data_IF_389426253966
#
_entry.id   IF_389426253966
#
_cell.length_a   1.000
_cell.length_b   1.000
_cell.length_c   1.000
_cell.angle_alpha   90.00
_cell.angle_beta   90.00
_cell.angle_gamma   90.00
#
_symmetry.space_group_name_H-M   'P 1'
#
loop_
_entity.id
_entity.type
_entity.pdbx_description
1 polymer ?
#
# COMPACT_ATOMS: atom_id res chain seq x y z
N UNK A 1 49.80 -67.61 -2.87
CA UNK A 1 49.74 -68.63 -2.03
C UNK A 1 47.90 -67.74 -1.41
N UNK A 2 47.29 -68.01 -1.27
CA UNK A 2 46.22 -68.94 -1.21
C UNK A 2 46.05 -68.46 0.19
N UNK A 3 44.84 -68.16 1.32
CA UNK A 3 43.59 -68.85 1.82
C UNK A 3 42.40 -68.48 1.87
N UNK A 4 41.16 -68.42 1.65
CA UNK A 4 40.06 -68.85 2.20
C UNK A 4 39.71 -68.68 3.45
N UNK A 5 38.61 -68.01 4.15
CA UNK A 5 38.00 -68.71 4.98
C UNK A 5 37.31 -67.36 5.43
N UNK A 6 35.91 -67.45 5.93
CA UNK A 6 34.71 -67.90 5.90
C UNK A 6 33.51 -67.07 6.69
N UNK A 7 32.66 -66.84 5.79
CA UNK A 7 31.06 -66.82 5.85
C UNK A 7 30.77 -66.50 7.62
N UNK A 8 30.34 -65.70 8.36
CA UNK A 8 29.29 -65.82 9.15
C UNK A 8 27.80 -64.67 8.55
N UNK A 9 26.76 -64.76 8.50
CA UNK A 9 25.73 -64.01 8.36
C UNK A 9 25.14 -64.05 9.74
N UNK A 10 24.67 -62.81 10.11
CA UNK A 10 24.02 -62.58 11.18
C UNK A 10 23.21 -61.59 10.66
N UNK A 11 21.56 -61.70 10.49
CA UNK A 11 20.38 -60.85 9.79
C UNK A 11 20.09 -60.46 11.42
N UNK A 12 20.47 -58.53 10.96
CA UNK A 12 20.03 -57.57 12.03
C UNK A 12 19.15 -56.90 10.83
N UNK A 13 17.99 -56.58 11.37
CA UNK A 13 16.72 -56.05 10.59
C UNK A 13 17.55 -54.38 10.84
N UNK A 14 17.22 -54.13 9.37
CA UNK A 14 17.89 -52.61 8.83
C UNK A 14 16.47 -51.97 9.06
N UNK A 15 15.36 -51.29 10.64
CA UNK A 15 14.31 -50.24 10.46
C UNK A 15 15.08 -49.19 9.50
N UNK A 16 14.17 -49.10 8.36
CA UNK A 16 14.66 -47.66 7.62
C UNK A 16 13.46 -46.75 8.10
N UNK A 17 13.70 -46.18 9.19
CA UNK A 17 13.57 -44.43 9.31
C UNK A 17 13.24 -43.76 8.59
N UNK A 18 11.89 -43.83 7.93
CA UNK A 18 11.35 -43.13 6.69
C UNK A 18 11.20 -41.43 7.58
N UNK A 19 12.37 -40.51 7.15
CA UNK A 19 12.48 -39.19 7.00
C UNK A 19 11.66 -39.04 6.51
N UNK A 20 10.08 -38.75 6.90
CA UNK A 20 9.06 -38.13 6.59
C UNK A 20 9.67 -36.28 6.67
N UNK A 21 10.69 -36.11 5.38
CA UNK A 21 10.62 -35.00 5.26
C UNK A 21 9.47 -33.96 5.39
N UNK A 22 8.89 -33.66 6.31
CA UNK A 22 7.85 -32.48 6.19
C UNK A 22 7.93 -31.66 4.77
N UNK A 23 7.41 -32.09 3.89
CA UNK A 23 7.08 -31.24 2.77
C UNK A 23 5.96 -30.04 3.41
N UNK A 24 7.14 -28.60 3.61
CA UNK A 24 6.08 -27.29 4.11
C UNK A 24 5.14 -27.55 3.13
N UNK A 25 3.81 -27.71 2.90
CA UNK A 25 2.92 -27.38 2.11
C UNK A 25 2.67 -25.90 1.81
N UNK A 26 2.85 -25.69 0.53
CA UNK A 26 2.72 -24.19 -0.20
C UNK A 26 1.08 -23.84 0.62
N UNK A 27 0.10 -24.58 1.25
CA UNK A 27 -0.85 -24.47 1.74
C UNK A 27 -0.64 -23.55 2.91
N UNK A 28 0.02 -23.46 3.88
CA UNK A 28 0.43 -23.40 4.95
C UNK A 28 0.69 -21.55 4.97
N UNK A 29 1.18 -20.84 3.93
CA UNK A 29 1.42 -19.69 3.36
C UNK A 29 0.01 -18.82 3.49
N UNK A 30 -1.10 -19.34 3.13
CA UNK A 30 -2.11 -18.90 2.68
C UNK A 30 -2.77 -19.18 3.77
N UNK A 31 -2.90 -19.93 4.30
CA UNK A 31 -3.87 -20.69 5.23
C UNK A 31 -4.07 -22.49 4.96
N UNK A 32 -4.87 -22.76 6.38
CA UNK A 32 -5.18 -24.25 6.13
C UNK A 32 -5.95 -24.39 5.01
N UNK A 33 -5.83 -26.02 4.27
CA UNK A 33 -6.36 -26.26 3.34
C UNK A 33 -8.10 -26.48 3.37
N UNK A 34 -8.31 -26.48 4.85
CA UNK A 34 -10.07 -26.40 5.24
C UNK A 34 -10.49 -25.02 4.71
N UNK A 35 -9.28 -23.78 4.71
CA UNK A 35 -9.62 -22.65 4.91
C UNK A 35 -9.74 -21.84 3.19
N UNK A 36 -9.33 -22.75 2.57
CA UNK A 36 -8.53 -22.96 0.90
C UNK A 36 -9.98 -23.42 0.31
N UNK A 37 -10.67 -24.48 0.66
CA UNK A 37 -11.29 -25.31 0.09
C UNK A 37 -12.95 -24.44 0.68
N UNK A 38 -13.10 -23.49 1.75
CA UNK A 38 -14.47 -23.03 2.55
C UNK A 38 -14.33 -21.33 1.39
N UNK A 39 -13.20 -20.99 1.21
CA UNK A 39 -12.72 -19.85 0.16
C UNK A 39 -13.06 -20.25 -1.23
N UNK A 40 -12.81 -21.21 -1.98
CA UNK A 40 -13.31 -21.71 -2.95
C UNK A 40 -14.66 -22.19 -2.96
N UNK A 41 -15.45 -22.42 -2.08
CA UNK A 41 -16.85 -22.54 -1.56
C UNK A 41 -17.27 -21.65 -1.54
N UNK A 42 -17.09 -20.16 -0.88
CA UNK A 42 -17.81 -19.01 -1.01
C UNK A 42 -17.55 -18.50 -2.69
N UNK A 43 -16.43 -18.75 -3.54
CA UNK A 43 -16.49 -18.35 -4.77
C UNK A 43 -16.48 -16.49 -4.96
N UNK A 44 -16.18 -15.79 -3.95
CA UNK A 44 -16.33 -14.89 -4.35
C UNK A 44 -16.00 -13.61 -3.02
N UNK A 45 -15.34 -13.06 -3.12
CA UNK A 45 -15.28 -11.72 -2.20
C UNK A 45 -15.55 -10.09 -2.43
N UNK A 46 -16.05 -9.26 -1.87
CA UNK A 46 -15.98 -7.91 -2.05
C UNK A 46 -15.11 -7.03 -1.02
N UNK A 47 -14.23 -6.46 -1.80
CA UNK A 47 -13.00 -5.51 -1.92
C UNK A 47 -13.11 -4.17 -1.92
N UNK A 48 -13.30 -3.09 -0.52
CA UNK A 48 -13.31 -2.03 -0.85
C UNK A 48 -12.16 -1.06 -0.47
N UNK A 49 -11.99 -0.63 -1.79
CA UNK A 49 -10.42 0.01 -1.03
C UNK A 49 -9.85 1.94 -1.72
N UNK A 50 -9.60 2.27 -1.14
CA UNK A 50 -9.14 3.98 -1.44
C UNK A 50 -7.87 3.68 -2.55
N UNK A 51 -7.29 2.61 -2.44
CA UNK A 51 -6.66 2.60 -3.68
C UNK A 51 -6.80 3.37 -5.35
N UNK A 52 -5.49 3.34 -6.31
CA UNK A 52 -5.63 3.42 -7.29
C UNK A 52 -6.44 2.28 -8.06
N UNK A 53 -8.03 2.44 -9.19
CA UNK A 53 -8.19 1.34 -9.39
C UNK A 53 -7.38 0.17 -10.49
N UNK A 54 -6.38 0.77 -11.19
CA UNK A 54 -5.39 0.07 -12.43
C UNK A 54 -4.32 -0.46 -11.32
N UNK A 55 -3.93 0.12 -10.23
CA UNK A 55 -3.22 -0.72 -9.01
C UNK A 55 -4.02 -1.80 -8.78
N UNK A 56 -5.09 -1.78 -8.04
CA UNK A 56 -5.99 -3.03 -7.63
C UNK A 56 -6.17 -3.71 -8.38
N UNK A 57 -6.86 -3.55 -9.75
CA UNK A 57 -7.15 -4.71 -10.43
C UNK A 57 -5.62 -5.34 -10.96
N UNK A 58 -4.49 -4.95 -11.25
CA UNK A 58 -3.95 -5.89 -10.90
C UNK A 58 -3.01 -7.11 -10.34
N UNK A 59 -3.65 -6.14 -8.84
CA UNK A 59 -3.11 -7.21 -7.39
C UNK A 59 -4.15 -8.31 -7.64
N UNK A 60 -5.89 -8.22 -8.13
CA UNK A 60 -6.84 -8.80 -8.14
C UNK A 60 -6.53 -9.85 -9.34
N UNK A 61 -6.11 -9.72 -10.79
CA UNK A 61 -5.40 -10.33 -11.40
C UNK A 61 -4.19 -11.23 -10.79
N UNK A 62 -3.39 -11.15 -10.39
CA UNK A 62 -2.45 -11.70 -9.56
C UNK A 62 -3.35 -12.68 -8.51
N UNK A 63 -3.81 -12.57 -7.75
CA UNK A 63 -4.57 -13.30 -6.81
C UNK A 63 -5.20 -14.30 -7.42
N UNK A 64 -5.91 -13.63 -8.57
CA UNK A 64 -7.20 -14.73 -9.17
C UNK A 64 -6.16 -15.53 -10.45
N UNK A 65 -4.87 -15.70 -10.43
CA UNK A 65 -3.95 -16.14 -11.40
C UNK A 65 -3.65 -17.60 -10.72
N UNK A 66 -4.01 -17.08 -9.00
CA UNK A 66 -3.64 -18.52 -7.95
C UNK A 66 -4.63 -18.82 -7.28
N UNK A 67 -5.96 -18.32 -7.16
CA UNK A 67 -6.62 -18.62 -7.00
C UNK A 67 -7.94 -18.48 -7.74
N UNK A 68 -8.28 -18.85 -8.91
CA UNK A 68 -9.09 -18.65 -9.78
C UNK A 68 -10.39 -18.92 -9.44
N UNK A 69 -10.69 -19.57 -8.71
CA UNK A 69 -12.46 -20.08 -8.10
C UNK A 69 -12.83 -19.19 -7.28
N UNK A 70 -11.90 -18.17 -6.67
CA UNK A 70 -12.13 -16.72 -5.87
C UNK A 70 -12.46 -15.45 -6.75
N UNK A 71 -13.90 -14.66 -7.07
CA UNK A 71 -13.66 -13.77 -7.88
C UNK A 71 -13.63 -12.36 -6.84
N UNK A 72 -13.15 -11.53 -7.22
CA UNK A 72 -12.96 -10.69 -6.22
C UNK A 72 -13.91 -9.09 -7.06
N UNK A 73 -14.37 -9.19 -6.11
CA UNK A 73 -15.58 -7.51 -6.56
C UNK A 73 -15.07 -6.24 -5.67
N UNK A 74 -14.39 -5.51 -7.12
CA UNK A 74 -13.94 -4.01 -5.66
C UNK A 74 -15.20 -3.07 -6.53
N UNK A 75 -15.20 -2.50 -5.05
CA UNK A 75 -15.49 -1.03 -4.97
C UNK A 75 -14.23 -0.18 -4.59
N UNK A 76 -13.96 0.80 -5.50
CA UNK A 76 -13.45 1.98 -5.01
C UNK A 76 -13.70 3.11 -5.09
N UNK A 77 -13.25 3.88 -3.72
CA UNK A 77 -13.77 5.18 -4.14
C UNK A 77 -12.72 5.89 -3.21
N UNK A 78 -12.57 7.29 -3.56
CA UNK A 78 -11.25 8.27 -2.97
C UNK A 78 -11.93 8.27 -0.89
N UNK A 79 -10.62 8.46 -0.45
CA UNK A 79 -10.39 7.84 0.99
C UNK A 79 -11.44 8.71 1.93
N UNK A 80 -11.80 9.78 2.27
CA UNK A 80 -12.93 10.14 2.37
C UNK A 80 -14.14 9.95 2.25
N UNK A 81 -14.50 9.62 1.01
CA UNK A 81 -15.64 9.05 0.65
C UNK A 81 -16.13 7.79 0.74
N UNK A 82 -14.19 6.78 0.95
CA UNK A 82 -14.70 5.05 1.14
C UNK A 82 -15.25 5.39 3.03
N UNK A 83 -14.92 6.02 3.58
CA UNK A 83 -15.11 5.99 4.69
C UNK A 83 -16.54 6.50 5.42
N UNK A 84 -17.11 7.56 4.45
CA UNK A 84 -18.67 7.95 4.67
C UNK A 84 -18.75 6.40 4.44
N UNK A 85 -19.04 5.80 3.05
CA UNK A 85 -19.81 5.11 2.88
C UNK A 85 -19.55 3.67 3.80
N UNK A 86 -18.70 3.52 4.18
CA UNK A 86 -18.67 2.13 5.47
C UNK A 86 -19.08 2.71 6.46
N UNK A 87 -19.43 4.04 6.75
CA UNK A 87 -19.92 4.32 8.21
C UNK A 87 -21.29 4.32 8.07
N UNK A 88 -21.89 4.63 6.95
CA UNK A 88 -23.40 4.70 6.43
C UNK A 88 -23.73 3.43 5.90
N UNK A 89 -22.94 2.68 5.54
CA UNK A 89 -23.81 0.84 5.49
C UNK A 89 -23.86 0.36 6.51
N UNK A 90 -22.76 0.40 7.64
CA UNK A 90 -22.35 -0.27 8.66
C UNK A 90 -23.65 0.13 10.01
N UNK A 91 -23.55 1.51 9.66
CA UNK A 91 -25.27 1.97 10.76
C UNK A 91 -26.50 1.33 10.38
N UNK A 92 -26.22 1.36 8.85
CA UNK A 92 -27.90 0.62 8.55
C UNK A 92 -27.77 -0.93 8.72
N UNK A 93 -26.67 -1.56 9.06
CA UNK A 93 -26.62 -2.67 9.47
C UNK A 93 -26.45 -3.45 7.81
N UNK A 94 -26.27 -3.01 6.50
CA UNK A 94 -25.70 -3.37 5.77
C UNK A 94 -24.21 -3.17 4.66
N UNK A 95 -23.25 -3.12 5.33
CA UNK A 95 -21.63 -3.31 4.99
C UNK A 95 -21.58 -4.15 4.19
N UNK A 96 -21.63 -3.95 2.72
CA UNK A 96 -21.57 -5.43 1.99
C UNK A 96 -19.56 -5.77 1.49
N UNK A 97 -18.89 -4.74 2.42
CA UNK A 97 -17.61 -5.26 2.37
C UNK A 97 -17.14 -6.63 2.97
N UNK A 98 -16.20 -7.46 2.35
CA UNK A 98 -15.91 -8.40 2.93
C UNK A 98 -14.53 -8.35 3.61
N UNK A 99 -13.51 -7.43 2.56
CA UNK A 99 -11.99 -6.92 2.82
C UNK A 99 -12.04 -5.18 2.57
N UNK A 100 -11.80 -4.79 3.81
CA UNK A 100 -11.39 -3.22 3.41
C UNK A 100 -10.31 -2.65 3.65
N UNK A 101 -9.45 -1.94 2.81
CA UNK A 101 -8.14 -1.46 2.95
C UNK A 101 -8.10 0.56 2.64
N UNK A 102 -7.51 0.93 3.58
CA UNK A 102 -7.68 2.35 3.52
C UNK A 102 -6.19 2.74 3.77
N UNK A 103 -5.53 3.70 2.90
CA UNK A 103 -4.23 4.17 3.15
C UNK A 103 -4.39 5.15 4.61
N UNK A 104 -5.61 5.48 4.82
CA UNK A 104 -5.25 6.63 6.10
C UNK A 104 -5.59 5.72 7.51
N UNK A 105 -4.61 5.46 8.40
CA UNK A 105 -4.59 4.53 9.27
C UNK A 105 -5.46 5.60 10.81
N UNK A 106 -5.66 6.77 10.54
CA UNK A 106 -5.86 7.81 11.47
C UNK A 106 -7.93 7.67 11.29
N UNK A 107 -8.27 7.16 9.91
CA UNK A 107 -9.46 7.38 9.83
C UNK A 107 -10.39 5.58 10.03
N UNK A 108 -8.90 4.81 10.02
CA UNK A 108 -9.47 3.84 10.12
C UNK A 108 -9.41 3.07 11.25
N UNK A 109 -8.69 3.91 12.75
CA UNK A 109 -8.71 3.91 14.10
C UNK A 109 -9.98 3.61 15.14
N UNK A 110 -11.12 4.59 14.22
CA UNK A 110 -11.86 4.89 15.12
C UNK A 110 -12.74 3.87 14.62
N UNK A 111 -12.74 3.29 13.42
CA UNK A 111 -13.57 1.89 13.31
C UNK A 111 -12.76 0.73 13.02
N UNK A 112 -11.86 0.64 14.82
CA UNK A 112 -11.24 -0.77 14.54
C UNK A 112 -12.66 -2.08 15.26
N UNK A 113 -13.37 -1.46 15.95
CA UNK A 113 -14.20 -2.34 16.61
C UNK A 113 -15.03 -3.05 15.91
N UNK A 114 -15.18 -2.66 14.46
CA UNK A 114 -16.06 -3.32 13.13
C UNK A 114 -15.44 -4.09 12.67
N UNK A 115 -13.60 -4.67 13.10
CA UNK A 115 -13.16 -5.54 12.15
C UNK A 115 -13.59 -6.83 13.77
N UNK A 116 -13.20 -7.99 12.75
CA UNK A 116 -12.56 -9.10 13.60
C UNK A 116 -10.75 -9.09 13.10
N UNK A 117 -10.72 -10.18 14.48
CA UNK A 117 -9.34 -10.50 14.75
C UNK A 117 -8.49 -11.53 13.89
N UNK A 118 -7.59 -11.04 12.90
CA UNK A 118 -7.15 -12.14 12.41
C UNK A 118 -5.41 -12.07 12.33
N UNK A 119 -5.13 -13.14 12.31
CA UNK A 119 -3.18 -13.29 11.82
C UNK A 119 -3.14 -14.08 10.97
N UNK A 120 -2.70 -13.59 9.97
CA UNK A 120 -2.01 -13.83 8.59
C UNK A 120 -1.13 -14.90 9.08
N UNK A 121 -1.15 -16.54 8.67
CA UNK A 121 -0.05 -17.08 8.95
C UNK A 121 1.43 -16.78 9.27
N UNK A 122 1.84 -15.73 8.54
CA UNK A 122 3.26 -14.88 8.77
C UNK A 122 3.20 -14.26 9.68
N UNK A 123 2.41 -13.97 10.49
CA UNK A 123 2.20 -12.51 10.95
C UNK A 123 3.34 -12.29 11.92
N UNK A 124 4.77 -13.73 12.24
CA UNK A 124 5.88 -13.51 13.06
C UNK A 124 6.68 -12.65 11.64
N UNK A 125 6.81 -12.35 10.86
CA UNK A 125 7.63 -12.23 9.39
C UNK A 125 7.53 -10.38 9.38
N UNK A 126 6.30 -10.03 10.20
CA UNK A 126 5.68 -8.38 10.17
C UNK A 126 6.87 -8.02 11.05
N UNK A 127 7.08 -6.60 11.08
CA UNK A 127 7.76 -5.48 12.17
C UNK A 127 6.94 -5.31 12.84
N UNK A 128 6.76 -5.42 14.09
CA UNK A 128 5.68 -4.91 14.98
C UNK A 128 5.61 -3.45 15.36
N UNK A 129 6.10 -2.77 14.67
CA UNK A 129 5.36 -1.23 14.84
C UNK A 129 4.97 -0.88 13.49
N UNK A 130 4.49 -1.65 12.39
CA UNK A 130 3.85 -1.45 11.03
C UNK A 130 2.47 -2.35 11.50
N UNK A 131 2.16 -3.46 12.35
CA UNK A 131 0.97 -3.86 12.73
C UNK A 131 0.32 -2.69 13.59
N UNK A 132 -0.95 -2.51 13.31
CA UNK A 132 -1.75 -1.47 14.04
C UNK A 132 -2.53 -1.90 15.03
N UNK A 133 -3.04 -2.87 14.87
CA UNK A 133 -3.79 -3.59 15.98
C UNK A 133 -3.91 -5.19 15.65
N UNK A 134 -4.67 -6.04 16.09
CA UNK A 134 -4.75 -7.48 16.01
C UNK A 134 -5.55 -7.50 14.77
N UNK A 135 -6.78 -6.32 14.38
CA UNK A 135 -7.45 -6.60 13.07
C UNK A 135 -6.94 -5.62 12.01
N UNK A 136 -6.26 -4.81 11.84
CA UNK A 136 -5.93 -4.13 10.92
C UNK A 136 -4.18 -4.93 10.61
N UNK A 137 -4.03 -4.83 9.00
CA UNK A 137 -2.77 -5.70 8.79
C UNK A 137 -2.38 -4.49 7.75
N UNK A 138 -0.85 -4.25 7.68
CA UNK A 138 -0.25 -3.20 6.54
C UNK A 138 -0.22 -3.92 5.06
N UNK A 139 -0.88 -4.11 4.30
CA UNK A 139 -1.02 -5.12 3.24
C UNK A 139 0.32 -4.15 2.76
N UNK A 140 0.09 -3.07 2.07
CA UNK A 140 1.31 -2.17 1.03
C UNK A 140 1.83 -1.12 1.95
N UNK A 141 3.07 -0.32 1.91
CA UNK A 141 3.68 0.62 2.40
C UNK A 141 3.63 1.32 1.11
N UNK A 142 2.66 3.03 1.15
CA UNK A 142 3.08 3.62 -0.10
C UNK A 142 4.68 4.96 0.23
N UNK A 143 4.84 5.27 -0.57
CA UNK A 143 5.76 6.54 -0.20
C UNK A 143 5.93 7.84 -0.95
N UNK A 144 5.73 8.85 -0.57
CA UNK A 144 5.36 10.27 -1.70
C UNK A 144 7.30 10.57 -1.98
N UNK A 145 6.67 11.06 -2.99
CA UNK A 145 8.19 11.22 -3.80
C UNK A 145 7.98 12.72 -4.58
N UNK A 146 8.92 13.39 -5.23
CA UNK A 146 8.35 14.37 -6.14
C UNK A 146 8.47 12.96 -7.67
N UNK A 147 7.26 13.95 -8.62
CA UNK A 147 7.60 12.94 -10.09
C UNK A 147 7.40 14.33 -10.78
N UNK A 148 7.95 14.16 -11.83
CA UNK A 148 8.61 15.17 -12.99
C UNK A 148 8.29 14.48 -14.08
N UNK A 149 8.04 15.24 -15.12
CA UNK A 149 7.84 15.12 -16.60
C UNK A 149 9.18 15.49 -17.36
N UNK A 150 10.02 15.15 -17.56
CA UNK A 150 11.25 14.63 -18.39
C UNK A 150 11.23 15.42 -19.54
N UNK A 151 10.64 15.58 -20.16
CA UNK A 151 10.34 16.54 -21.67
C UNK A 151 10.34 17.97 -21.27
N UNK A 152 9.46 18.39 -20.02
CA UNK A 152 9.70 19.23 -19.45
C UNK A 152 10.22 20.07 -18.67
N UNK A 153 10.65 19.16 -17.57
CA UNK A 153 11.97 19.62 -16.58
C UNK A 153 13.49 19.44 -17.35
N UNK A 154 14.36 20.32 -17.64
CA UNK A 154 15.36 19.99 -18.02
C UNK A 154 15.99 20.11 -16.93
N UNK A 155 15.80 20.66 -15.67
CA UNK A 155 16.51 20.57 -14.53
C UNK A 155 15.94 19.54 -13.19
N UNK A 156 16.52 18.28 -12.70
CA UNK A 156 15.69 17.77 -11.93
C UNK A 156 15.31 18.33 -11.05
N UNK A 157 14.07 18.29 -10.00
CA UNK A 157 13.94 18.99 -8.82
C UNK A 157 15.39 18.30 -7.86
N UNK A 158 15.83 19.13 -6.72
CA UNK A 158 16.93 18.74 -5.78
C UNK A 158 16.26 18.54 -4.64
N UNK A 159 14.90 19.57 -3.95
CA UNK A 159 14.18 19.73 -2.50
C UNK A 159 12.78 19.43 -2.91
N UNK A 160 12.12 19.74 -1.99
CA UNK A 160 10.82 19.92 -2.22
C UNK A 160 10.76 21.86 -2.10
N UNK A 161 11.65 22.17 -1.97
CA UNK A 161 11.08 23.81 -2.34
C UNK A 161 11.17 23.80 -3.73
N UNK A 162 11.92 22.88 -4.44
CA UNK A 162 12.09 23.21 -5.88
C UNK A 162 10.52 23.42 -6.57
N UNK A 163 9.53 22.57 -5.84
CA UNK A 163 8.02 23.12 -5.80
C UNK A 163 7.51 24.71 -5.99
N UNK A 164 8.35 25.46 -5.16
CA UNK A 164 7.75 27.00 -4.94
C UNK A 164 8.52 27.57 -5.67
N UNK A 165 9.54 27.42 -6.40
CA UNK A 165 9.98 28.05 -7.90
C UNK A 165 9.13 29.13 -8.27
N UNK A 166 9.62 30.06 -8.55
CA UNK A 166 8.26 31.07 -9.52
C UNK A 166 8.86 30.51 -11.48
N UNK A 167 9.68 30.09 -11.08
CA UNK A 167 9.93 29.05 -12.80
C UNK A 167 9.02 27.88 -12.87
N UNK A 168 8.10 27.60 -12.24
CA UNK A 168 7.47 26.75 -12.04
C UNK A 168 6.12 26.96 -11.73
N UNK A 169 5.84 28.42 -12.21
CA UNK A 169 4.48 29.31 -12.49
C UNK A 169 3.80 28.16 -13.06
N UNK A 170 2.80 27.99 -12.66
CA UNK A 170 1.09 27.52 -13.30
C UNK A 170 1.58 25.99 -13.77
N UNK A 171 2.77 25.65 -13.48
CA UNK A 171 3.60 24.05 -13.82
C UNK A 171 3.73 23.25 -12.77
N UNK A 172 3.38 23.58 -11.47
CA UNK A 172 3.03 22.30 -10.87
C UNK A 172 1.83 21.88 -10.52
N UNK A 173 1.23 20.41 -10.06
CA UNK A 173 0.37 19.78 -9.59
C UNK A 173 0.09 19.35 -8.28
N UNK A 174 -0.82 20.14 -7.48
CA UNK A 174 -1.38 19.43 -6.28
C UNK A 174 -2.19 18.92 -5.72
N UNK A 175 -2.35 17.71 -5.02
CA UNK A 175 -3.82 16.98 -4.52
C UNK A 175 -4.29 17.79 -3.45
N UNK A 176 -5.85 18.37 -3.32
CA UNK A 176 -6.66 18.59 -1.92
C UNK A 176 -6.38 18.03 -0.92
N UNK A 177 -6.05 18.67 0.06
CA UNK A 177 -5.97 18.54 1.26
C UNK A 177 -6.94 17.94 1.68
N UNK A 178 -8.29 18.12 1.46
CA UNK A 178 -9.52 17.03 1.71
C UNK A 178 -9.54 15.82 0.85
N UNK A 179 -8.69 14.96 -0.44
CA UNK A 179 -8.84 13.60 -1.04
C UNK A 179 -8.35 12.58 0.42
N UNK A 180 -8.18 13.22 1.33
CA UNK A 180 -7.70 12.08 2.33
C UNK A 180 -6.85 11.37 2.22
N UNK A 181 -6.86 10.25 3.23
CA UNK A 181 -5.69 8.87 2.74
C UNK A 181 -4.25 9.73 2.99
N UNK A 182 -3.56 9.13 2.00
CA UNK A 182 -1.84 9.35 2.11
C UNK A 182 -1.64 10.96 1.87
N UNK A 183 -2.85 11.49 1.21
CA UNK A 183 -2.45 13.29 1.07
C UNK A 183 -2.16 13.62 2.24
N UNK A 184 -2.58 13.40 3.91
CA UNK A 184 -3.12 14.26 4.94
C UNK A 184 -1.51 13.17 5.44
N UNK A 185 -0.94 12.46 5.23
CA UNK A 185 0.54 12.10 5.39
C UNK A 185 1.27 13.46 4.63
N UNK A 186 1.18 13.58 3.47
CA UNK A 186 2.36 14.38 2.93
C UNK A 186 1.88 15.64 3.59
N UNK A 187 0.68 16.10 3.56
CA UNK A 187 0.11 17.67 4.44
C UNK A 187 0.89 18.02 5.79
N UNK A 188 0.82 17.01 6.54
CA UNK A 188 1.87 16.96 7.81
C UNK A 188 3.23 17.07 8.15
N UNK A 189 3.81 16.13 6.27
CA UNK A 189 5.36 16.37 6.84
C UNK A 189 5.77 17.72 6.05
N UNK A 190 4.74 18.29 5.01
CA UNK A 190 5.03 19.66 4.53
C UNK A 190 5.03 20.21 5.82
N UNK A 191 4.06 20.71 6.46
CA UNK A 191 3.75 21.56 7.55
C UNK A 191 5.14 21.50 8.91
N UNK A 192 5.34 20.11 9.17
CA UNK A 192 6.20 19.77 10.38
C UNK A 192 7.46 19.66 9.93
N UNK A 193 7.98 19.68 8.69
CA UNK A 193 9.58 19.04 8.11
C UNK A 193 10.16 20.35 7.57
N UNK A 194 9.35 20.85 6.64
CA UNK A 194 9.45 22.26 5.41
C UNK A 194 9.08 23.16 6.33
N UNK A 195 7.79 23.25 6.99
CA UNK A 195 7.84 24.66 7.75
C UNK A 195 6.86 25.25 7.78
N UNK A 196 6.49 26.59 8.04
CA UNK A 196 5.12 27.38 8.10
C UNK A 196 5.15 27.99 6.59
N UNK A 197 6.12 28.40 6.07
CA UNK A 197 6.09 29.04 5.33
C UNK A 197 5.75 28.40 3.64
N UNK A 198 6.04 26.76 3.90
CA UNK A 198 6.11 26.23 2.40
C UNK A 198 4.80 26.23 2.20
N UNK A 199 3.99 26.38 2.51
CA UNK A 199 2.34 26.34 1.23
C UNK A 199 1.96 27.52 1.18
N UNK A 200 2.47 28.50 1.67
CA UNK A 200 2.45 30.03 1.22
C UNK A 200 3.10 30.07 -0.22
N UNK A 201 4.36 30.01 0.11
CA UNK A 201 5.70 30.30 -0.75
C UNK A 201 5.06 29.11 -2.27
N UNK A 202 4.58 28.06 -2.24
CA UNK A 202 3.96 27.18 -3.09
C UNK A 202 2.56 27.70 -3.56
N UNK A 203 1.66 28.12 -2.72
CA UNK A 203 0.63 28.45 -3.27
C UNK A 203 0.59 29.53 -4.52
N UNK A 204 1.71 30.31 -3.87
CA UNK A 204 2.42 31.90 -4.84
C UNK A 204 2.70 31.23 -6.17
N UNK A 205 2.83 30.07 -6.73
CA UNK A 205 3.28 29.09 -7.92
C UNK A 205 1.84 28.93 -8.52
N UNK A 206 0.80 29.10 -8.27
CA UNK A 206 -0.11 28.58 -8.64
C UNK A 206 -0.45 27.68 -9.25
N UNK A 207 -0.02 26.37 -8.30
CA UNK A 207 -0.10 25.06 -8.75
C UNK A 207 -1.58 24.87 -9.00
N UNK A 208 -2.00 23.94 -10.00
CA UNK A 208 -2.93 22.77 -10.42
C UNK A 208 -3.59 22.09 -9.81
N UNK A 209 -5.07 22.60 -9.14
CA UNK A 209 -5.29 21.27 -7.67
C UNK A 209 -6.06 19.96 -8.62
N UNK A 210 -5.91 18.97 -7.85
CA UNK A 210 -6.26 17.82 -8.24
C UNK A 210 -7.04 17.35 -7.44
N UNK A 211 -8.42 16.61 -7.92
CA UNK A 211 -8.81 15.66 -7.24
C UNK A 211 -8.30 14.66 -6.22
N UNK A 212 -7.30 14.39 -6.66
CA UNK A 212 -6.28 12.77 -6.65
C UNK A 212 -5.56 12.34 -7.75
N UNK A 213 -4.44 11.87 -7.10
CA UNK A 213 -3.36 11.63 -7.37
C UNK A 213 -3.36 10.86 -8.73
N UNK A 214 -4.46 9.91 -9.53
CA UNK A 214 -4.99 9.74 -10.49
C UNK A 214 -4.70 10.43 -11.89
N UNK A 215 -5.59 11.37 -11.77
CA UNK A 215 -5.80 12.65 -12.52
C UNK A 215 -4.34 13.25 -12.53
N UNK A 216 -3.88 13.67 -11.65
CA UNK A 216 -2.79 14.75 -11.77
C UNK A 216 -1.73 13.70 -12.15
N UNK A 217 -1.43 12.50 -11.79
CA UNK A 217 -0.37 11.52 -12.57
C UNK A 217 -0.90 11.70 -14.19
N UNK A 218 -1.76 11.34 -14.31
CA UNK A 218 -1.93 11.45 -15.98
C UNK A 218 -1.83 12.44 -16.88
N UNK A 219 -2.07 14.15 -15.83
CA UNK A 219 -1.80 15.08 -16.23
C UNK A 219 -0.51 15.51 -15.95
N UNK A 220 0.87 15.29 -15.80
CA UNK A 220 2.31 14.84 -15.48
C UNK A 220 2.64 14.11 -16.69
N UNK A 221 2.08 13.14 -17.42
CA UNK A 221 1.96 12.31 -17.84
C UNK A 221 2.27 12.96 -19.33
N UNK A 222 1.00 13.60 -19.48
CA UNK A 222 0.89 14.25 -20.69
C UNK A 222 1.20 15.62 -20.92
N UNK A 223 2.27 16.20 -19.71
CA UNK A 223 2.63 17.49 -20.21
C UNK A 223 1.97 18.61 -19.48
N UNK A 224 1.03 18.55 -18.88
CA UNK A 224 0.00 19.25 -18.36
C UNK A 224 0.45 19.79 -17.46
N UNK A 225 1.33 19.49 -16.68
CA UNK A 225 2.23 19.89 -15.71
C UNK A 225 3.63 19.38 -15.50
N UNK A 226 4.46 19.97 -15.00
CA UNK A 226 6.17 19.61 -15.61
C UNK A 226 6.21 19.03 -13.95
N UNK A 227 5.94 19.00 -13.11
CA UNK A 227 6.29 18.20 -11.40
C UNK A 227 4.85 18.63 -10.13
N UNK A 228 4.79 17.56 -9.37
CA UNK A 228 4.54 17.69 -8.39
C UNK A 228 4.50 16.83 -7.36
N UNK A 229 4.19 16.70 -6.14
CA UNK A 229 4.04 15.25 -5.28
C UNK A 229 2.79 13.82 -5.82
N UNK A 230 3.76 12.90 -5.58
CA UNK A 230 3.53 11.70 -6.17
C UNK A 230 3.12 10.73 -5.36
N UNK A 231 2.67 9.57 -5.44
CA UNK A 231 2.70 8.18 -4.82
C UNK A 231 3.95 7.28 -5.82
N UNK A 232 4.81 7.00 -5.17
CA UNK A 232 6.14 6.52 -5.94
C UNK A 232 5.43 5.36 -6.98
N UNK A 233 4.47 4.32 -6.06
CA UNK A 233 4.07 3.18 -6.84
C UNK A 233 3.37 3.89 -8.36
N UNK A 234 2.60 4.86 -8.73
CA UNK A 234 2.08 5.22 -9.92
C UNK A 234 2.56 6.08 -10.88
N UNK A 235 3.72 6.34 -10.29
CA UNK A 235 4.87 6.71 -11.04
C UNK A 235 5.83 5.68 -11.09
N UNK A 236 6.49 4.74 -10.64
CA UNK A 236 6.84 3.54 -10.90
C UNK A 236 6.05 2.81 -12.03
N UNK A 237 4.79 2.40 -11.92
CA UNK A 237 4.22 1.68 -13.09
C UNK A 237 4.52 2.70 -13.99
N UNK A 238 4.08 3.58 -14.27
CA UNK A 238 3.95 5.02 -15.72
C UNK A 238 5.21 4.66 -16.42
N UNK A 239 6.18 4.72 -15.03
CA UNK A 239 7.91 4.80 -16.08
C UNK A 239 8.04 3.44 -16.45
N UNK A 240 7.99 2.05 -15.83
CA UNK A 240 8.17 1.02 -16.38
C UNK A 240 7.13 0.74 -17.72
N UNK A 241 6.35 1.52 -17.94
CA UNK A 241 5.37 1.49 -19.32
C UNK A 241 5.75 2.20 -20.10
N UNK A 242 6.68 3.12 -19.90
CA UNK A 242 7.51 3.84 -20.99
C UNK A 242 7.00 5.39 -20.82
N UNK A 243 6.19 5.77 -19.57
CA UNK A 243 5.69 7.55 -19.65
C UNK A 243 7.11 8.29 -19.54
N UNK A 244 7.22 9.43 -19.98
CA UNK A 244 8.25 10.18 -19.74
C UNK A 244 8.36 11.27 -18.74
N UNK A 245 8.44 10.09 -17.33
CA UNK A 245 8.15 10.73 -16.17
C UNK A 245 9.20 9.88 -15.37
N UNK A 246 10.11 10.76 -14.38
CA UNK A 246 10.77 10.40 -13.49
C UNK A 246 10.62 10.70 -11.88
N UNK A 247 11.50 9.81 -11.44
CA UNK A 247 10.72 9.96 -9.12
C UNK A 247 11.90 10.54 -8.84
N UNK A 248 12.17 11.16 -7.90
CA UNK A 248 13.36 12.14 -7.37
C UNK A 248 12.39 12.16 -5.48
N UNK A 249 13.31 11.29 -4.54
CA UNK A 249 13.21 11.53 -3.54
C UNK A 249 14.15 12.67 -2.55
N UNK A 250 13.44 13.66 -2.19
CA UNK A 250 14.26 15.06 -2.08
C UNK A 250 15.34 14.33 -0.03
N UNK A 251 16.25 15.06 0.05
CA UNK A 251 16.95 14.92 0.71
C UNK A 251 16.03 15.27 3.00
N UNK A 252 15.15 15.86 2.30
CA UNK A 252 14.21 16.24 3.48
C UNK A 252 13.75 15.18 4.03
N UNK A 253 12.91 14.65 3.19
CA UNK A 253 12.41 13.18 3.78
C UNK A 253 11.25 12.63 2.72
N UNK A 254 10.71 11.57 2.76
CA UNK A 254 9.62 10.94 1.88
C UNK A 254 8.73 10.19 2.98
N UNK A 255 7.39 11.32 3.18
CA UNK A 255 6.47 10.87 3.81
C UNK A 255 5.81 9.46 3.38
N UNK A 256 5.66 8.53 4.48
CA UNK A 256 5.39 7.11 4.19
C UNK A 256 4.19 6.66 5.15
N UNK A 257 3.10 5.72 3.91
CA UNK A 257 2.25 5.17 5.03
C UNK A 257 1.73 4.28 4.73
N UNK A 258 1.92 3.19 5.63
CA UNK A 258 1.41 1.71 5.67
C UNK A 258 -0.10 1.74 5.87
N UNK A 259 -0.57 1.16 4.45
CA UNK A 259 -2.34 0.67 4.51
C UNK A 259 -2.64 0.09 5.85
N UNK A 260 -3.90 0.46 5.99
CA UNK A 260 -4.65 -0.34 7.32
C UNK A 260 -5.87 -1.34 6.69
N UNK A 261 -5.76 -2.54 6.63
CA UNK A 261 -6.13 -3.69 5.94
C UNK A 261 -7.25 -4.61 6.78
N UNK A 262 -8.09 -4.54 6.62
CA UNK A 262 -8.97 -5.89 8.01
C UNK A 262 -10.42 -6.36 7.16
N UNK A 263 -10.55 -7.48 7.77
CA UNK A 263 -12.17 -8.14 7.46
C UNK A 263 -12.91 -7.49 8.57
N UNK A 264 -14.49 -7.02 7.94
CA UNK A 264 -15.58 -6.41 8.49
C UNK A 264 -16.07 -7.74 9.74
N UNK A 265 -16.18 -7.62 10.80
CA UNK A 265 -17.15 -8.60 11.29
C UNK A 265 -17.94 -9.28 10.53
N UNK A 266 -19.00 -8.29 9.59
CA UNK A 266 -20.20 -8.52 9.16
C UNK A 266 -19.82 -9.12 7.72
N UNK A 267 -18.50 -9.40 7.08
CA UNK A 267 -17.81 -10.11 5.95
C UNK A 267 -18.95 -11.37 5.78
N UNK A 268 -19.50 -11.52 4.55
CA UNK A 268 -20.32 -12.41 4.15
C UNK A 268 -19.66 -13.25 3.50
N UNK A 269 -18.34 -13.21 3.41
CA UNK A 269 -17.35 -14.06 2.66
C UNK A 269 -16.19 -14.28 3.68
N UNK A 270 -16.42 -14.55 4.49
CA UNK A 270 -14.87 -14.61 5.76
C UNK A 270 -13.86 -15.83 5.16
N UNK A 271 -14.22 -16.44 4.74
CA UNK A 271 -13.03 -17.11 4.94
C UNK A 271 -12.51 -16.70 3.20
N UNK A 272 -12.67 -16.46 2.06
CA UNK A 272 -12.49 -16.16 0.92
C UNK A 272 -11.68 -14.60 1.30
N UNK A 273 -12.34 -13.48 2.45
CA UNK A 273 -11.97 -12.51 2.39
C UNK A 273 -10.59 -12.76 2.99
N UNK A 274 -10.45 -13.94 4.30
CA UNK A 274 -9.28 -14.31 5.20
C UNK A 274 -8.11 -15.02 3.83
N UNK A 275 -8.30 -15.53 2.81
CA UNK A 275 -7.88 -15.61 2.03
C UNK A 275 -6.68 -14.96 0.93
N UNK A 276 -7.68 -14.17 0.49
CA UNK A 276 -6.98 -12.78 -0.14
C UNK A 276 -6.04 -12.32 0.53
N UNK A 277 -6.46 -11.57 2.12
CA UNK A 277 -5.45 -11.23 2.61
C UNK A 277 -4.03 -11.62 3.20
N UNK A 278 -4.51 -13.01 3.78
CA UNK A 278 -2.92 -13.93 3.57
C UNK A 278 -2.53 -13.88 2.33
N UNK A 279 -2.64 -13.95 1.21
CA UNK A 279 -2.48 -13.86 -0.19
C UNK A 279 -1.50 -12.79 -0.18
N UNK A 280 -2.02 -11.32 -0.14
CA UNK A 280 -2.08 -10.04 0.00
C UNK A 280 -0.52 -10.10 1.23
N UNK A 281 -0.83 -10.35 2.36
CA UNK A 281 0.36 -10.39 2.91
C UNK A 281 1.42 -11.29 3.06
N UNK A 282 1.15 -12.92 1.86
CA UNK A 282 2.40 -13.40 2.09
C UNK A 282 3.88 -12.90 1.61
N UNK A 283 4.57 -14.02 1.42
CA UNK A 283 5.79 -13.25 0.52
C UNK A 283 5.58 -13.48 -0.90
N UNK A 284 4.96 -14.45 -1.32
CA UNK A 284 4.43 -14.30 -3.07
C UNK A 284 3.58 -12.71 -3.44
N UNK A 285 2.25 -12.66 -2.49
CA UNK A 285 1.86 -11.27 -2.80
C UNK A 285 2.61 -9.92 -2.74
N UNK A 286 3.30 -10.15 -1.63
CA UNK A 286 4.32 -9.10 -1.15
C UNK A 286 5.12 -8.61 -2.39
N UNK A 287 5.99 -9.77 -3.13
CA UNK A 287 7.00 -9.95 -3.67
C UNK A 287 6.66 -9.27 -5.16
N UNK A 288 4.96 -9.83 -5.21
CA UNK A 288 4.43 -9.11 -6.56
C UNK A 288 4.12 -7.68 -6.42
N UNK A 289 3.83 -7.00 -5.47
CA UNK A 289 3.31 -5.60 -5.28
C UNK A 289 4.38 -5.13 -4.86
N UNK A 290 5.30 -4.91 -4.83
CA UNK A 290 6.77 -4.59 -4.60
C UNK A 290 7.36 -4.40 -6.00
N UNK A 291 7.79 -5.17 -6.65
CA UNK A 291 8.33 -5.39 -8.15
C UNK A 291 7.74 -5.05 -8.87
N UNK A 292 6.08 -5.60 -9.21
CA UNK A 292 5.19 -4.96 -10.27
C UNK A 292 4.87 -3.84 -10.10
N UNK A 293 4.31 -3.55 -8.68
CA UNK A 293 3.63 -2.28 -8.31
C UNK A 293 4.29 -1.66 -7.39
N UNK A 294 5.46 -1.01 -7.50
CA UNK A 294 6.71 -0.17 -6.64
C UNK A 294 5.94 0.02 -5.09
N UNK A 295 5.18 -0.60 -4.13
CA UNK A 295 4.97 -0.82 -2.90
C UNK A 295 6.26 -0.57 -2.55
N UNK A 296 6.12 -0.10 -1.07
CA UNK A 296 7.05 -1.10 -0.21
C UNK A 296 6.74 -2.25 0.52
N UNK A 297 7.73 -3.03 1.19
CA UNK A 297 7.07 -3.83 2.34
C UNK A 297 7.24 -3.16 3.89
N UNK A 298 6.04 -4.23 4.73
CA UNK A 298 6.18 -3.48 6.37
C UNK A 298 7.22 -5.45 7.25
N UNK A 299 7.29 -6.39 5.86
CA UNK A 299 7.92 -7.48 6.48
C UNK A 299 9.09 -6.71 7.40
N UNK A 300 9.94 -7.67 7.90
CA UNK A 300 11.18 -7.93 8.00
C UNK A 300 12.04 -8.35 7.35
N UNK A 301 12.26 -9.23 6.53
CA UNK A 301 13.23 -8.99 5.20
C UNK A 301 12.44 -8.15 4.25
N UNK A 302 13.93 -7.85 4.10
CA UNK A 302 13.42 -6.04 2.41
C UNK A 302 13.55 -6.54 1.32
N UNK A 303 12.97 -5.97 0.75
CA UNK A 303 13.32 -6.05 -1.02
C UNK A 303 12.35 -4.87 -1.42
N UNK A 304 12.71 -4.37 -2.61
CA UNK A 304 12.88 -3.40 -3.23
C UNK A 304 12.35 -3.08 -4.43
N UNK A 305 11.48 -2.51 -5.03
CA UNK A 305 11.32 -1.85 -6.83
C UNK A 305 12.49 -2.08 -6.99
N UNK A 306 12.32 -2.23 -8.70
CA UNK A 306 13.90 -2.21 -9.36
C UNK A 306 14.39 -0.74 -9.23
N UNK A 307 15.54 -0.57 -9.42
CA UNK A 307 16.26 1.14 -9.45
C UNK A 307 15.60 1.92 -8.22
N UNK A 308 15.09 1.02 -7.03
CA UNK A 308 14.99 1.75 -5.51
C UNK A 308 16.11 1.70 -4.74
N UNK A 309 16.78 2.61 -4.06
CA UNK A 309 17.83 2.39 -3.29
C UNK A 309 17.27 3.08 -1.62
N UNK A 310 17.09 2.11 -0.76
CA UNK A 310 16.78 2.54 0.54
C UNK A 310 17.71 2.88 1.34
N UNK A 311 19.27 3.49 0.55
CA UNK A 311 19.97 4.04 1.56
C UNK A 311 20.07 5.74 1.04
N UNK A 312 19.41 5.88 0.19
CA UNK A 312 19.14 7.37 -0.80
C UNK A 312 18.04 7.68 -0.01
N UNK A 313 17.09 7.01 0.50
CA UNK A 313 15.60 7.64 0.99
C UNK A 313 15.59 7.79 2.09
N UNK A 314 15.31 9.17 2.95
CA UNK A 314 14.87 9.07 4.47
C UNK A 314 13.34 9.34 4.27
N UNK A 315 12.90 7.88 4.73
CA UNK A 315 11.51 8.03 5.18
C UNK A 315 11.55 9.24 5.99
N UNK A 316 9.84 9.11 6.40
CA UNK A 316 9.27 9.91 7.47
C UNK A 316 8.10 9.55 8.15
N UNK A 317 7.79 9.59 9.30
CA UNK A 317 6.73 8.96 9.30
C UNK A 317 5.60 9.93 10.62
N UNK A 318 4.04 10.33 9.84
CA UNK A 318 3.61 10.91 11.13
C UNK A 318 3.63 10.27 12.26
N UNK A 319 3.43 11.44 13.53
CA UNK A 319 3.15 11.04 14.86
C UNK A 319 1.79 10.96 14.77
N UNK A 320 0.95 9.52 15.02
CA UNK A 320 -0.40 9.67 14.86
C UNK A 320 -1.34 9.54 15.96
N UNK A 321 -0.66 10.39 17.37
CA UNK A 321 -1.32 10.70 18.06
C UNK A 321 -1.88 12.91 17.61
N UNK A 322 -1.26 12.63 16.71
CA UNK A 322 -0.97 14.26 17.12
C UNK A 322 -2.17 13.96 15.51
N UNK A 323 -2.31 13.10 14.92
CA UNK A 323 -2.60 13.15 13.25
C UNK A 323 -4.47 13.94 12.95
N UNK A 324 -4.72 12.85 14.46
CA UNK A 324 -6.27 13.59 14.32
C UNK A 324 -6.91 14.96 14.60
N UNK A 325 -5.89 15.53 15.65
CA UNK A 325 -6.17 16.61 16.20
C UNK A 325 -5.85 17.88 15.37
N UNK A 326 -4.71 17.39 14.32
CA UNK A 326 -4.10 18.32 13.19
C UNK A 326 -4.97 18.57 12.08
N UNK A 327 -6.06 17.30 11.84
CA UNK A 327 -6.64 17.07 10.49
C UNK A 327 -7.14 18.49 10.26
N UNK A 328 -8.54 18.73 11.09
CA UNK A 328 -9.65 19.51 10.66
C UNK A 328 -8.93 20.78 10.16
N UNK A 329 -8.03 21.97 11.44
CA UNK A 329 -7.21 22.85 11.80
C UNK A 329 -6.38 22.97 10.17
N UNK A 330 -5.56 21.84 10.22
CA UNK A 330 -4.65 21.97 9.29
C UNK A 330 -4.92 21.84 7.71
N UNK A 331 -5.68 21.33 7.44
CA UNK A 331 -7.07 20.97 6.44
C UNK A 331 -7.61 22.75 5.89
N UNK A 332 -8.04 23.23 6.98
CA UNK A 332 -8.81 24.46 6.76
C UNK A 332 -7.55 25.26 6.22
N UNK A 333 -6.67 25.50 6.65
CA UNK A 333 -5.13 26.41 6.52
C UNK A 333 -4.97 25.79 4.71
N UNK A 334 -4.81 25.24 4.80
CA UNK A 334 -4.23 24.56 3.50
C UNK A 334 -5.61 25.25 2.54
N UNK A 335 -6.61 24.90 2.33
CA UNK A 335 -7.99 25.22 1.71
C UNK A 335 -7.77 26.60 1.27
N UNK A 336 -7.32 27.03 2.11
CA UNK A 336 -6.81 28.59 2.27
C UNK A 336 -6.53 29.14 1.54
N UNK A 337 -5.59 28.36 2.08
CA UNK A 337 -3.91 29.46 1.43
C UNK A 337 -3.59 29.08 -0.17
N UNK A 338 -4.44 28.16 -0.83
CA UNK A 338 -4.57 27.29 -2.09
C UNK A 338 -6.03 28.02 -2.95
N UNK A 339 -6.52 28.63 -1.99
CA UNK A 339 -7.54 29.07 -2.34
C UNK A 339 -8.89 28.22 -3.02
N UNK A 340 -8.56 26.99 -2.50
CA UNK A 340 -9.69 26.15 -2.49
C UNK A 340 -10.75 26.26 -1.91
N UNK A 341 -12.09 26.39 -2.80
CA UNK A 341 -13.67 26.51 -1.97
C UNK A 341 -14.62 25.31 -2.89
N UNK A 342 -15.29 24.88 -1.54
CA UNK A 342 -15.67 24.02 -1.80
C UNK A 342 -17.33 24.15 -2.34
#
# INVERSE_FOLDING_TARGET
MITRRKFNVLAGGAAVGAVLGSKANAADEFGSAELIAAAKKEGKLVYYTANFAEVEQQVIKAFNKRFPEVKVEMVRAPGGQLITRIKTEAAAGKLAADVVDHSDRALMLPLVDMFQDHAPPNAADYKPEAQISPKLWPRATLIWSIAYNTELTKNPPKTWWDLTKPEYDKMTGQVFAQSGGTTWTRIMFERQVLGEDYWAKQAATHPILYPSGAPMSDALVRGEIAMGPLLYNIIYTKKRDGAPVEIFFPPEGAPVNPYATGIPKTATHPNAAKLFLNWCLSKEGQYFMIKELGNLTSLKEQFYPEGFDPKQVKVWFPKFDEYQKLHGPWVAEWDKTFGYRQ
#
